data_IF_138407192332
#
_entry.id   IF_138407192332
#
_cell.length_a   1.000
_cell.length_b   1.000
_cell.length_c   1.000
_cell.angle_alpha   90.00
_cell.angle_beta   90.00
_cell.angle_gamma   90.00
#
_symmetry.space_group_name_H-M   'P 1'
#
loop_
_entity.id
_entity.type
_entity.pdbx_description
1 polymer ?
#
# COMPACT_ATOMS: atom_id res chain seq x y z
N UNK A 1 -23.67 -13.17 -12.27
CA UNK A 1 -25.06 -12.24 -12.57
C UNK A 1 -24.92 -11.08 -11.41
N UNK A 2 -24.41 -11.18 -10.01
CA UNK A 2 -24.25 -10.50 -8.62
C UNK A 2 -23.76 -9.03 -8.91
N UNK A 3 -22.39 -8.96 -9.72
CA UNK A 3 -21.61 -7.76 -10.00
C UNK A 3 -22.28 -7.26 -10.73
N UNK A 4 -23.17 -7.20 -11.79
CA UNK A 4 -23.48 -6.60 -13.46
C UNK A 4 -24.69 -5.60 -12.61
N UNK A 5 -25.38 -5.70 -11.99
CA UNK A 5 -26.41 -4.68 -10.93
C UNK A 5 -25.49 -4.23 -10.20
N UNK A 6 -24.46 -4.49 -9.68
CA UNK A 6 -23.83 -3.41 -8.56
C UNK A 6 -23.15 -2.57 -9.76
N UNK A 7 -22.87 -3.11 -10.57
CA UNK A 7 -21.72 -1.58 -11.64
C UNK A 7 -22.69 -0.81 -11.72
N UNK A 8 -23.97 -0.93 -12.41
CA UNK A 8 -25.18 -0.39 -12.63
C UNK A 8 -25.70 0.97 -11.91
N UNK A 9 -25.55 0.54 -10.25
CA UNK A 9 -25.79 1.31 -9.46
C UNK A 9 -25.39 2.15 -8.77
N UNK A 10 -23.96 2.14 -9.00
CA UNK A 10 -22.21 2.68 -9.15
C UNK A 10 -22.74 4.86 -9.45
N UNK A 11 -22.55 5.58 -8.74
CA UNK A 11 -23.11 6.85 -9.25
C UNK A 11 -22.14 7.25 -10.00
N UNK A 12 -22.11 8.08 -11.08
CA UNK A 12 -21.73 8.57 -12.39
C UNK A 12 -20.77 9.89 -11.77
N UNK A 13 -21.11 10.31 -10.45
CA UNK A 13 -20.75 11.54 -10.25
C UNK A 13 -19.28 11.67 -8.93
N UNK A 14 -19.65 10.45 -8.23
CA UNK A 14 -18.88 10.36 -7.31
C UNK A 14 -17.55 9.93 -7.49
N UNK A 15 -16.41 9.83 -6.82
CA UNK A 15 -15.01 9.29 -6.57
C UNK A 15 -15.36 8.15 -5.67
N UNK A 16 -14.95 7.15 -6.39
CA UNK A 16 -15.17 5.27 -6.05
C UNK A 16 -13.57 5.17 -5.41
N UNK A 17 -13.80 4.91 -4.40
CA UNK A 17 -12.92 3.96 -3.44
C UNK A 17 -13.24 2.57 -3.01
N UNK A 18 -12.03 1.88 -3.99
CA UNK A 18 -11.89 0.62 -4.10
C UNK A 18 -11.18 -0.19 -2.80
N UNK A 19 -11.45 -0.67 -1.86
CA UNK A 19 -10.31 -1.02 -0.68
C UNK A 19 -10.52 -2.72 -0.94
N UNK A 20 -9.40 -3.54 -0.72
CA UNK A 20 -9.18 -4.75 -0.17
C UNK A 20 -8.03 -5.69 0.06
N UNK A 21 -8.01 -7.00 0.42
CA UNK A 21 -7.19 -7.45 0.77
C UNK A 21 -6.30 -8.28 -0.92
N UNK A 22 -5.29 -8.46 -0.95
CA UNK A 22 -4.52 -8.54 -2.03
C UNK A 22 -5.37 -10.21 -2.09
N UNK A 23 -5.20 -10.30 -3.78
CA UNK A 23 -6.08 -11.67 -3.75
C UNK A 23 -7.24 -11.25 -4.28
N UNK A 24 -8.10 -10.37 -4.05
CA UNK A 24 -10.05 -10.13 -3.56
C UNK A 24 -10.58 -10.00 -4.87
N UNK A 25 -10.23 -9.71 -5.95
CA UNK A 25 -10.57 -9.67 -7.27
C UNK A 25 -11.16 -7.98 -7.57
N UNK A 26 -10.61 -7.20 -6.70
CA UNK A 26 -10.50 -5.68 -6.50
C UNK A 26 -10.26 -4.63 -8.16
N UNK A 27 -9.26 -5.52 -8.89
CA UNK A 27 -8.24 -4.87 -9.99
C UNK A 27 -9.40 -5.15 -11.01
N UNK A 28 -9.81 -6.35 -11.29
CA UNK A 28 -10.94 -7.14 -11.71
C UNK A 28 -12.24 -5.56 -11.61
N UNK A 29 -12.98 -5.70 -10.63
CA UNK A 29 -14.15 -5.06 -10.44
C UNK A 29 -13.65 -3.22 -11.04
N UNK A 30 -12.49 -2.69 -10.62
CA UNK A 30 -11.95 -1.46 -10.87
C UNK A 30 -12.16 -1.30 -12.90
N UNK A 31 -11.85 -2.18 -12.84
CA UNK A 31 -11.74 -2.77 -14.69
C UNK A 31 -12.87 -2.31 -15.26
N UNK A 32 -14.12 -3.13 -14.68
CA UNK A 32 -15.47 -3.00 -15.31
C UNK A 32 -15.74 -2.18 -15.29
N UNK A 33 -15.47 -1.41 -14.01
CA UNK A 33 -16.60 0.23 -13.52
C UNK A 33 -16.04 1.05 -14.99
N UNK A 34 -14.37 0.97 -15.13
CA UNK A 34 -13.62 1.86 -15.95
C UNK A 34 -13.71 1.60 -17.16
N UNK A 35 -14.17 0.96 -18.36
CA UNK A 35 -14.34 0.37 -18.90
C UNK A 35 -16.24 1.06 -19.33
N UNK A 36 -17.02 0.74 -17.96
CA UNK A 36 -18.48 1.02 -18.47
C UNK A 36 -18.53 2.41 -18.14
N UNK A 37 -18.09 3.08 -17.44
CA UNK A 37 -18.28 4.45 -17.02
C UNK A 37 -17.33 5.49 -17.51
N UNK A 38 -16.14 5.30 -18.41
CA UNK A 38 -14.81 6.12 -18.77
C UNK A 38 -14.49 6.66 -17.79
N UNK A 39 -13.74 5.94 -17.06
CA UNK A 39 -13.17 6.06 -15.53
C UNK A 39 -11.80 5.73 -15.48
N UNK A 40 -10.89 7.13 -14.98
CA UNK A 40 -9.36 6.69 -14.72
C UNK A 40 -9.57 5.56 -13.46
N UNK A 41 -8.11 4.51 -13.36
CA UNK A 41 -8.04 4.24 -12.11
C UNK A 41 -6.93 4.90 -11.46
N UNK A 42 -6.94 5.12 -10.41
CA UNK A 42 -5.47 5.69 -9.57
C UNK A 42 -5.17 4.62 -8.23
N UNK A 43 -3.83 4.03 -8.22
CA UNK A 43 -2.99 3.39 -7.44
C UNK A 43 -3.02 3.93 -6.03
N UNK A 44 -3.69 3.32 -5.01
CA UNK A 44 -3.64 2.94 -3.55
C UNK A 44 -2.84 2.12 -3.02
N UNK A 45 -1.89 1.50 -3.57
CA UNK A 45 -1.02 0.77 -3.12
C UNK A 45 0.45 0.90 -3.10
N UNK A 46 1.34 0.83 -1.71
CA UNK A 46 2.34 1.47 -1.38
C UNK A 46 3.75 0.48 -2.37
N UNK A 47 3.24 -0.38 -3.01
CA UNK A 47 4.37 -1.07 -3.59
C UNK A 47 4.34 -1.16 -5.01
N UNK A 48 3.09 -0.68 -5.35
CA UNK A 48 2.78 -0.71 -7.08
C UNK A 48 3.01 0.53 -7.35
N UNK A 49 3.86 1.45 -7.03
CA UNK A 49 3.95 2.53 -7.04
C UNK A 49 5.29 2.31 -8.10
N UNK A 50 5.95 1.73 -7.23
CA UNK A 50 7.60 1.19 -8.38
C UNK A 50 7.76 1.00 -9.40
N UNK A 51 8.39 1.05 -9.77
CA UNK A 51 8.30 0.43 -11.67
C UNK A 51 9.47 -0.52 -11.75
N UNK A 52 10.12 -1.31 -11.35
CA UNK A 52 11.15 -2.25 -11.13
C UNK A 52 10.10 -3.75 -10.79
N UNK A 53 8.84 -3.80 -10.43
CA UNK A 53 8.07 -4.88 -9.98
C UNK A 53 7.00 -4.86 -10.58
N UNK A 54 6.38 -4.79 -12.06
CA UNK A 54 5.07 -4.82 -12.48
C UNK A 54 4.56 -6.43 -12.24
N UNK A 55 5.11 -7.37 -13.06
CA UNK A 55 4.44 -8.82 -12.15
C UNK A 55 4.41 -9.29 -10.79
N UNK A 56 5.50 -9.05 -10.12
CA UNK A 56 5.73 -9.80 -8.89
C UNK A 56 4.74 -8.67 -7.59
N UNK A 57 4.57 -7.15 -7.89
CA UNK A 57 3.47 -6.81 -7.28
C UNK A 57 2.13 -6.78 -7.47
N UNK A 58 1.64 -7.89 -8.81
CA UNK A 58 0.54 -8.05 -9.87
C UNK A 58 -0.03 -6.17 -10.38
N UNK A 59 0.87 -5.27 -10.72
CA UNK A 59 0.57 -3.97 -11.49
C UNK A 59 -0.52 -4.47 -12.73
N UNK A 60 -1.68 -3.54 -12.96
CA UNK A 60 -2.18 -3.29 -14.53
C UNK A 60 -1.20 -4.61 -15.30
N UNK A 61 -1.59 -5.21 -16.51
CA UNK A 61 -0.95 -5.11 -17.53
C UNK A 61 -1.40 -4.36 -18.61
N UNK A 62 -0.37 -4.80 -19.53
CA UNK A 62 -0.54 -3.35 -21.05
C UNK A 62 -2.14 -3.37 -21.62
N UNK A 63 -2.51 -4.94 -21.60
CA UNK A 63 -3.91 -5.27 -21.58
C UNK A 63 -4.80 -4.70 -20.78
N UNK A 64 -4.94 -4.38 -19.33
CA UNK A 64 -5.87 -3.81 -18.42
C UNK A 64 -5.58 -2.28 -18.98
N UNK A 65 -4.17 -1.83 -19.46
CA UNK A 65 -4.08 -0.25 -19.17
C UNK A 65 -4.26 0.35 -20.57
N UNK A 66 -4.69 -0.96 -21.81
CA UNK A 66 -5.37 -0.09 -22.79
C UNK A 66 -7.19 -0.27 -22.65
N UNK A 67 -7.48 -0.81 -22.07
CA UNK A 67 -8.62 -0.39 -21.40
C UNK A 67 -9.39 0.93 -20.40
N UNK A 68 -8.58 1.27 -19.85
CA UNK A 68 -8.89 2.39 -18.80
C UNK A 68 -7.48 2.92 -18.70
N UNK A 69 -7.22 4.21 -18.26
CA UNK A 69 -5.85 4.77 -18.01
C UNK A 69 -6.15 4.65 -16.56
N UNK A 70 -4.73 4.23 -16.26
CA UNK A 70 -3.72 3.81 -14.80
C UNK A 70 -3.25 4.72 -14.51
N UNK A 71 -3.23 5.08 -13.40
CA UNK A 71 -2.36 6.56 -12.70
C UNK A 71 -1.53 6.03 -11.79
N UNK A 72 -0.43 6.70 -11.43
CA UNK A 72 0.36 6.32 -10.20
C UNK A 72 0.44 4.91 -9.79
N UNK A 73 0.60 4.09 -10.88
CA UNK A 73 1.33 2.89 -10.78
C UNK A 73 2.98 3.27 -11.47
N UNK A 74 3.95 2.65 -11.02
CA UNK A 74 4.87 2.12 -11.54
C UNK A 74 6.05 3.56 -12.35
N UNK A 75 5.19 4.49 -11.46
CA UNK A 75 5.92 5.89 -11.87
C UNK A 75 6.90 6.72 -10.51
N UNK A 76 7.57 5.65 -9.54
CA UNK A 76 8.83 5.82 -9.19
C UNK A 76 10.13 4.73 -9.10
N UNK A 77 11.36 5.46 -9.27
CA UNK A 77 12.34 4.74 -9.26
C UNK A 77 12.56 3.59 -7.72
N UNK A 78 13.52 2.91 -7.99
CA UNK A 78 13.20 1.62 -6.86
C UNK A 78 14.06 2.53 -5.36
N UNK A 79 14.89 2.89 -5.72
CA UNK A 79 15.74 3.52 -4.74
C UNK A 79 14.88 4.75 -4.14
N UNK A 80 13.80 5.46 -4.67
CA UNK A 80 13.09 6.96 -3.63
C UNK A 80 12.03 6.51 -2.69
N UNK A 81 12.62 6.88 -1.66
CA UNK A 81 10.82 6.93 -0.61
C UNK A 81 10.15 7.49 -1.05
N UNK A 82 8.67 7.02 -1.30
CA UNK A 82 7.75 7.28 -1.43
C UNK A 82 6.50 6.53 -0.28
N UNK A 83 6.50 7.96 0.20
CA UNK A 83 5.34 7.88 1.75
C UNK A 83 3.90 8.28 1.24
N UNK A 84 3.26 7.88 2.16
CA UNK A 84 1.80 8.63 2.39
C UNK A 84 1.11 10.08 1.97
N UNK A 85 2.27 10.67 2.76
CA UNK A 85 2.36 11.86 1.72
C UNK A 85 2.58 12.62 0.31
N UNK A 86 3.68 11.97 -0.27
CA UNK A 86 4.03 12.10 -1.58
C UNK A 86 2.73 11.81 -2.05
N UNK A 87 2.35 10.50 -2.12
CA UNK A 87 0.64 9.90 -2.57
C UNK A 87 -0.72 10.64 -2.62
N UNK A 88 -0.55 11.46 -1.39
CA UNK A 88 -1.67 12.35 -1.34
C UNK A 88 -1.83 13.36 -2.23
N UNK A 89 -0.08 13.71 -2.36
CA UNK A 89 0.20 15.05 -2.90
C UNK A 89 -0.17 14.95 -4.30
N UNK A 90 -0.30 13.65 -4.60
CA UNK A 90 -0.05 13.54 -6.77
C UNK A 90 -1.44 13.03 -6.11
N UNK A 91 -2.49 12.27 -5.53
CA UNK A 91 -3.72 12.07 -5.46
C UNK A 91 -4.24 13.52 -5.61
N UNK A 92 -4.22 14.88 -4.91
CA UNK A 92 -4.34 16.51 -4.83
C UNK A 92 -4.57 17.08 -6.43
N UNK A 93 -3.34 16.34 -7.18
CA UNK A 93 -2.93 17.40 -8.80
C UNK A 93 -3.45 16.31 -9.11
N UNK A 94 -4.09 15.11 -9.42
CA UNK A 94 -5.25 14.47 -10.22
C UNK A 94 -6.72 14.38 -10.15
N UNK A 95 -7.30 14.83 -8.95
CA UNK A 95 -8.38 15.27 -8.91
C UNK A 95 -8.93 16.58 -9.47
N UNK A 96 -8.71 16.59 -9.56
CA UNK A 96 -9.11 18.41 -10.16
C UNK A 96 -9.35 18.30 -11.58
N UNK A 97 -8.56 17.31 -11.73
CA UNK A 97 -8.70 17.04 -13.35
C UNK A 97 -9.63 16.01 -14.20
N UNK A 98 -9.74 15.01 -13.03
CA UNK A 98 -10.64 13.51 -12.87
C UNK A 98 -10.84 13.45 -11.87
N UNK A 99 -12.85 14.51 -11.68
CA UNK A 99 -13.22 14.57 -10.23
C UNK A 99 -13.51 13.27 -10.07
N UNK A 100 -13.82 12.16 -10.53
CA UNK A 100 -14.53 10.98 -10.62
C UNK A 100 -13.71 9.61 -10.66
N UNK A 101 -12.30 10.02 -10.08
CA UNK A 101 -11.43 8.94 -9.95
C UNK A 101 -11.99 7.48 -9.41
N UNK A 102 -11.00 6.26 -9.74
CA UNK A 102 -11.35 4.75 -9.57
C UNK A 102 -10.22 4.84 -8.32
N UNK A 103 -10.32 5.23 -7.20
CA UNK A 103 -9.01 5.03 -5.97
C UNK A 103 -9.39 3.68 -5.45
N UNK A 104 -8.37 2.67 -6.09
CA UNK A 104 -7.92 1.33 -5.38
C UNK A 104 -6.80 0.93 -4.97
N UNK A 105 -6.93 0.00 -4.13
CA UNK A 105 -5.51 -0.77 -3.52
C UNK A 105 -5.88 -1.53 -2.17
N UNK A 106 -4.34 -1.96 -1.66
CA UNK A 106 -4.33 -2.70 -0.54
C UNK A 106 -3.89 -1.87 0.83
N UNK A 107 -3.43 -0.96 0.57
CA UNK A 107 -2.46 0.39 1.85
C UNK A 107 -3.92 1.00 2.14
N UNK A 108 -4.27 -0.12 3.52
CA UNK A 108 -5.47 0.80 3.73
C UNK A 108 -5.00 2.34 4.70
N UNK A 109 -3.72 2.72 4.97
CA UNK A 109 -3.32 4.14 5.49
C UNK A 109 -3.46 5.42 4.56
N UNK A 110 -3.32 4.96 3.39
CA UNK A 110 -3.32 5.42 1.70
C UNK A 110 -5.35 6.10 1.75
N UNK A 111 -5.97 5.61 2.01
CA UNK A 111 -7.47 5.91 2.06
C UNK A 111 -8.04 6.28 3.52
N UNK A 112 -7.37 5.70 4.50
CA UNK A 112 -7.62 6.93 6.08
C UNK A 112 -7.21 8.21 5.99
N UNK A 113 -5.61 8.31 5.12
CA UNK A 113 -4.95 9.89 4.91
C UNK A 113 -6.16 10.55 3.76
N UNK A 114 -6.39 10.07 2.98
CA UNK A 114 -7.25 10.16 1.62
C UNK A 114 -8.97 10.89 2.37
N UNK A 115 -9.15 10.35 3.58
CA UNK A 115 -11.04 10.50 3.97
C UNK A 115 -10.82 10.85 4.97
N UNK A 116 -9.67 11.15 6.13
CA UNK A 116 -9.70 11.05 7.40
C UNK A 116 -8.67 12.35 7.14
N UNK A 117 -7.89 12.77 6.48
CA UNK A 117 -6.98 13.86 6.69
C UNK A 117 -5.99 12.88 7.12
N UNK A 118 -4.53 14.03 6.31
CA UNK A 118 -2.95 13.34 7.07
C UNK A 118 -2.73 14.78 7.32
N UNK A 119 -2.24 14.69 8.75
CA UNK A 119 -1.14 15.43 9.41
C UNK A 119 -0.03 16.50 8.64
N UNK A 120 0.27 17.39 8.74
CA UNK A 120 1.28 17.88 8.17
C UNK A 120 2.72 18.18 8.75
N UNK A 121 2.77 16.99 9.03
CA UNK A 121 4.40 16.45 9.81
C UNK A 121 5.60 17.41 9.15
N UNK A 122 6.51 18.31 9.43
CA UNK A 122 7.35 18.77 8.65
C UNK A 122 8.35 17.35 7.91
N UNK A 123 9.16 17.45 6.91
CA UNK A 123 10.17 16.69 6.54
C UNK A 123 11.31 16.76 7.56
N UNK A 124 11.48 14.83 8.26
CA UNK A 124 12.38 14.78 8.74
C UNK A 124 13.86 14.57 8.19
N UNK A 125 14.88 15.55 8.94
CA UNK A 125 15.81 15.35 8.06
C UNK A 125 16.54 14.32 8.33
N UNK A 126 17.53 14.01 6.82
CA UNK A 126 17.95 12.53 6.82
C UNK A 126 19.34 11.89 7.83
N UNK A 127 19.40 13.03 8.55
CA UNK A 127 20.63 12.99 9.85
C UNK A 127 19.87 12.48 10.87
N UNK A 128 18.42 13.20 10.87
CA UNK A 128 17.89 12.70 12.60
C UNK A 128 17.45 11.29 12.02
N UNK A 129 17.22 10.60 10.72
CA UNK A 129 16.20 9.44 10.43
C UNK A 129 17.55 8.42 10.55
N UNK A 130 18.87 9.03 9.81
CA UNK A 130 19.84 7.90 10.36
C UNK A 130 20.48 7.70 12.17
N UNK A 131 20.53 8.78 12.69
CA UNK A 131 20.39 8.52 14.09
C UNK A 131 19.78 7.90 14.75
N UNK A 132 18.31 7.97 14.58
CA UNK A 132 17.26 6.92 14.78
C UNK A 132 18.12 5.18 14.31
N UNK A 133 18.11 4.91 13.26
CA UNK A 133 18.01 3.96 12.44
C UNK A 133 19.26 3.40 13.06
N UNK A 134 20.71 4.19 13.67
CA UNK A 134 21.48 3.44 13.97
C UNK A 134 21.57 3.12 16.04
N UNK A 135 20.80 3.98 16.43
CA UNK A 135 20.81 3.57 17.65
C UNK A 135 19.81 2.85 18.04
N UNK A 136 18.77 2.36 16.82
CA UNK A 136 18.00 1.47 16.73
C UNK A 136 18.73 -0.04 16.69
N UNK A 137 19.69 -0.09 16.08
CA UNK A 137 20.63 -1.03 15.20
C UNK A 137 21.39 -1.50 16.27
N UNK A 138 22.07 -0.43 17.86
CA UNK A 138 22.86 -0.69 18.67
C UNK A 138 22.70 -0.65 19.90
N UNK A 139 21.39 -0.35 20.22
CA UNK A 139 20.71 -0.31 21.24
C UNK A 139 19.14 -0.81 21.44
N UNK A 140 18.60 -0.76 20.28
CA UNK A 140 17.58 -1.37 20.29
C UNK A 140 16.69 -0.03 20.19
N UNK A 141 15.37 -0.18 19.75
CA UNK A 141 14.61 0.77 19.68
C UNK A 141 13.82 1.20 20.72
N UNK A 142 13.93 0.36 22.17
CA UNK A 142 13.68 0.93 23.48
C UNK A 142 14.28 2.10 24.13
N UNK A 143 15.25 2.39 23.56
CA UNK A 143 16.54 3.47 23.83
C UNK A 143 15.85 4.68 23.49
N UNK A 144 15.27 4.97 22.44
CA UNK A 144 14.56 6.31 21.92
C UNK A 144 13.34 6.59 22.80
N UNK A 145 12.83 5.84 23.66
CA UNK A 145 11.37 5.92 23.94
C UNK A 145 11.29 7.14 25.38
N UNK A 146 12.35 7.28 25.90
CA UNK A 146 12.86 8.33 27.09
C UNK A 146 12.87 9.24 26.70
N UNK A 147 13.29 9.61 25.49
CA UNK A 147 13.31 11.10 24.83
C UNK A 147 11.94 11.24 24.05
N UNK A 148 10.65 10.67 24.03
CA UNK A 148 9.44 11.00 23.86
C UNK A 148 8.79 11.21 24.79
N UNK A 149 8.17 12.25 23.94
CA UNK A 149 6.88 13.18 25.55
C UNK A 149 6.64 11.83 25.64
N UNK A 150 5.64 12.12 27.24
CA UNK A 150 4.78 11.51 27.73
C UNK A 150 3.43 11.34 27.25
N UNK A 151 3.17 12.16 26.63
CA UNK A 151 1.26 12.26 26.01
C UNK A 151 1.61 11.10 24.55
N UNK A 152 2.64 11.68 24.01
CA UNK A 152 2.77 10.29 22.90
C UNK A 152 2.77 9.32 23.11
N UNK A 153 3.53 8.52 23.78
CA UNK A 153 4.45 7.50 24.61
C UNK A 153 2.96 6.93 25.23
N UNK A 154 1.87 8.00 25.62
CA UNK A 154 0.65 7.01 25.84
C UNK A 154 0.04 6.83 24.90
N UNK A 155 -0.16 7.16 23.71
CA UNK A 155 -1.18 7.28 22.47
C UNK A 155 -0.76 5.98 21.60
N UNK A 156 1.21 5.73 21.88
CA UNK A 156 1.39 4.90 20.64
C UNK A 156 1.50 3.23 21.08
N UNK A 157 1.66 2.30 20.30
CA UNK A 157 2.07 1.25 20.44
C UNK A 157 3.45 1.15 20.60
N UNK A 158 3.87 0.84 22.07
CA UNK A 158 5.21 1.18 22.66
C UNK A 158 6.63 -0.58 22.15
N UNK A 159 5.46 -1.47 21.60
CA UNK A 159 6.31 -2.52 21.14
C UNK A 159 6.50 -2.74 19.79
N UNK A 160 5.84 -1.53 19.30
CA UNK A 160 6.04 -1.39 17.74
C UNK A 160 7.59 -0.17 17.37
N UNK A 161 8.73 -1.34 17.07
CA UNK A 161 9.60 -0.22 16.44
C UNK A 161 9.52 0.98 15.30
N UNK A 162 8.82 0.94 14.74
CA UNK A 162 8.42 1.69 13.40
C UNK A 162 7.82 3.20 14.09
N UNK A 163 7.10 2.93 15.01
CA UNK A 163 6.36 3.74 15.72
C UNK A 163 6.95 4.43 16.68
N UNK A 164 7.85 3.70 17.31
CA UNK A 164 8.66 4.28 18.41
C UNK A 164 9.11 4.93 17.87
N UNK A 165 10.41 5.01 16.68
CA UNK A 165 10.99 5.43 15.94
C UNK A 165 10.86 6.68 15.05
N UNK A 166 9.57 6.35 14.60
CA UNK A 166 8.71 7.18 14.15
C UNK A 166 8.47 8.47 14.75
N UNK A 167 8.05 8.63 16.67
CA UNK A 167 7.64 9.27 17.56
C UNK A 167 8.54 10.06 17.63
N UNK A 168 9.73 9.65 17.83
CA UNK A 168 11.35 10.15 17.97
C UNK A 168 11.78 10.96 17.17
N UNK A 169 12.26 10.64 15.72
CA UNK A 169 12.34 11.41 14.74
C UNK A 169 11.27 12.83 14.64
N UNK A 170 10.01 12.57 15.23
CA UNK A 170 9.46 14.02 15.08
C UNK A 170 9.59 14.64 16.03
N UNK A 171 9.88 14.22 17.36
CA UNK A 171 10.00 15.01 18.52
C UNK A 171 11.00 15.60 18.07
N UNK A 172 12.39 14.61 18.02
CA UNK A 172 14.10 15.21 17.73
C UNK A 172 13.97 16.90 16.37
N UNK A 173 13.18 15.93 15.37
CA UNK A 173 12.86 17.22 14.34
C UNK A 173 12.18 18.39 14.88
N UNK A 174 10.72 18.45 15.61
CA UNK A 174 10.31 19.49 15.21
C UNK A 174 10.39 20.36 16.96
N UNK A 175 10.82 19.22 17.92
CA UNK A 175 10.44 19.34 19.22
C UNK A 175 9.26 19.13 20.00
N UNK A 176 8.53 18.81 19.24
CA UNK A 176 6.99 18.53 19.26
C UNK A 176 6.09 17.43 19.43
N UNK A 177 6.02 16.48 20.71
CA UNK A 177 5.48 15.00 20.12
C UNK A 177 4.55 14.98 19.50
N UNK A 178 4.65 13.37 18.70
CA UNK A 178 3.26 13.08 17.57
C UNK A 178 1.98 13.20 18.05
N UNK A 179 1.44 12.86 19.08
CA UNK A 179 -0.26 13.66 19.19
C UNK A 179 -0.30 14.71 19.29
N UNK A 180 0.68 16.05 19.70
CA UNK A 180 0.67 17.44 19.97
C UNK A 180 0.31 18.13 18.14
N UNK A 181 0.74 17.36 17.17
CA UNK A 181 0.57 17.44 15.84
C UNK A 181 -0.81 16.61 15.66
N UNK A 182 -1.50 15.70 15.82
CA UNK A 182 -2.51 14.85 15.49
C UNK A 182 -3.99 16.43 15.72
N UNK A 183 -3.53 16.32 16.75
CA UNK A 183 -5.00 17.52 17.21
C UNK A 183 -4.99 18.48 15.94
N UNK A 184 -4.55 19.02 15.23
CA UNK A 184 -4.16 19.75 14.34
C UNK A 184 -4.28 18.86 12.66
N UNK A 185 -5.27 17.70 12.58
CA UNK A 185 -5.12 17.03 11.40
C UNK A 185 -6.16 18.22 10.54
N UNK A 186 -5.49 18.51 9.07
CA UNK A 186 -6.24 19.03 7.90
C UNK A 186 -7.62 18.39 7.84
N UNK A 187 -8.69 19.36 7.36
CA UNK A 187 -10.39 18.60 6.62
C UNK A 187 -9.44 17.35 5.89
N UNK A 188 -10.14 16.29 5.30
CA UNK A 188 -10.29 15.29 4.51
C UNK A 188 -10.22 15.50 3.02
N UNK A 189 -9.10 14.99 2.10
CA UNK A 189 -9.23 15.40 0.72
C UNK A 189 -10.45 15.39 -0.20
N UNK A 190 -10.94 13.95 0.26
CA UNK A 190 -12.42 13.35 0.03
C UNK A 190 -13.06 13.01 1.71
N UNK A 191 -14.06 13.52 1.15
CA UNK A 191 -15.38 13.37 2.42
C UNK A 191 -15.71 12.28 1.80
N UNK A 192 -16.08 10.84 2.88
CA UNK A 192 -16.75 9.50 2.85
C UNK A 192 -17.73 10.05 2.37
N UNK A 193 -18.96 11.13 2.52
CA UNK A 193 -19.76 11.25 2.12
C UNK A 193 -20.65 12.04 0.70
N UNK A 194 -19.02 11.79 0.14
CA UNK A 194 -18.92 12.45 -1.24
C UNK A 194 -18.72 11.12 -2.08
N UNK A 195 -18.42 9.77 -1.87
CA UNK A 195 -17.63 8.91 -2.18
C UNK A 195 -18.73 7.72 -2.43
N UNK A 196 -18.28 6.74 -3.58
CA UNK A 196 -18.81 5.56 -3.25
C UNK A 196 -17.78 4.56 -2.77
N UNK A 197 -17.35 4.21 -1.53
CA UNK A 197 -16.72 3.97 -0.31
C UNK A 197 -16.79 2.02 -0.09
N UNK A 198 -16.11 1.29 -0.93
CA UNK A 198 -16.33 0.06 -1.23
C UNK A 198 -15.40 -0.87 -0.53
N UNK A 199 -15.40 -1.51 0.21
CA UNK A 199 -14.79 -3.16 0.76
C UNK A 199 -14.96 -4.46 0.27
N UNK A 200 -13.92 -4.88 -0.27
CA UNK A 200 -13.81 -6.24 -0.70
C UNK A 200 -13.45 -7.65 0.38
N UNK A 201 -14.41 -7.89 0.84
CA UNK A 201 -14.50 -8.55 2.20
C UNK A 201 -14.62 -10.03 1.71
N UNK A 202 -13.44 -10.77 0.82
CA UNK A 202 -13.43 -11.92 0.49
C UNK A 202 -12.83 -12.76 1.87
N UNK A 203 -13.42 -14.47 1.80
CA UNK A 203 -13.16 -15.15 2.93
C UNK A 203 -11.78 -15.57 2.98
N UNK A 204 -11.11 -16.25 3.81
CA UNK A 204 -9.74 -16.62 3.62
C UNK A 204 -9.63 -17.49 2.58
N UNK A 205 -10.52 -18.82 2.61
CA UNK A 205 -9.80 -19.78 2.31
C UNK A 205 -9.90 -19.59 0.27
N UNK A 206 -10.82 -18.62 0.45
CA UNK A 206 -11.33 -18.43 -1.12
C UNK A 206 -9.84 -17.64 -1.53
N UNK A 207 -9.71 -16.50 -0.63
CA UNK A 207 -7.96 -15.39 -0.72
C UNK A 207 -6.62 -16.66 -1.33
N UNK A 208 -7.14 -17.24 -0.26
CA UNK A 208 -5.68 -17.79 0.24
C UNK A 208 -5.55 -19.27 -1.04
N UNK A 209 -6.50 -19.73 -1.61
CA UNK A 209 -6.43 -20.77 -3.03
C UNK A 209 -6.46 -19.49 -4.31
N UNK A 210 -6.84 -18.07 -4.26
CA UNK A 210 -6.55 -17.35 -5.39
C UNK A 210 -4.50 -16.57 -4.96
N UNK A 211 -3.97 -16.84 -3.81
CA UNK A 211 -2.61 -16.23 -3.98
C UNK A 211 -2.29 -17.08 -4.42
N UNK A 212 -2.16 -18.52 -4.09
CA UNK A 212 -1.59 -20.02 -4.63
C UNK A 212 -1.46 -20.13 -6.23
N UNK A 213 -2.73 -19.70 -6.85
CA UNK A 213 -2.74 -19.55 -7.98
C UNK A 213 -2.15 -18.48 -8.88
N UNK A 214 -2.55 -17.44 -8.15
CA UNK A 214 -1.30 -16.05 -8.90
C UNK A 214 -0.36 -16.24 -8.87
N UNK A 215 0.51 -16.94 -8.39
CA UNK A 215 1.85 -17.02 -7.77
C UNK A 215 1.93 -18.05 -8.67
N UNK A 216 1.49 -18.94 -9.32
CA UNK A 216 1.81 -20.03 -10.62
C UNK A 216 1.47 -19.27 -11.65
N UNK A 217 0.88 -18.61 -12.10
CA UNK A 217 0.35 -17.34 -13.00
C UNK A 217 1.18 -16.19 -12.95
N UNK A 218 2.24 -15.70 -12.11
CA UNK A 218 3.10 -15.24 -12.49
C UNK A 218 4.24 -15.71 -12.63
N UNK A 219 4.88 -16.84 -12.26
CA UNK A 219 5.77 -17.69 -13.28
C UNK A 219 5.87 -17.48 -14.52
N UNK A 220 4.75 -18.05 -14.92
CA UNK A 220 4.07 -18.63 -16.40
C UNK A 220 4.08 -16.71 -17.01
N UNK A 221 3.95 -15.68 -16.34
CA UNK A 221 3.62 -14.64 -16.57
C UNK A 221 5.07 -13.89 -17.19
N UNK A 222 6.27 -14.51 -16.99
CA UNK A 222 7.33 -14.14 -16.38
C UNK A 222 8.58 -13.83 -15.91
N UNK A 223 8.06 -14.26 -14.32
CA UNK A 223 8.51 -13.44 -12.97
C UNK A 223 9.88 -13.53 -12.78
N UNK A 224 10.23 -14.97 -13.13
CA UNK A 224 11.82 -14.92 -13.48
C UNK A 224 12.60 -13.53 -14.09
N UNK A 225 12.16 -13.84 -15.62
CA UNK A 225 12.77 -12.77 -16.35
C UNK A 225 12.87 -11.32 -15.92
N UNK A 226 11.46 -10.60 -14.92
CA UNK A 226 11.67 -9.43 -13.78
C UNK A 226 12.40 -9.68 -13.12
N UNK A 227 12.84 -11.18 -11.95
CA UNK A 227 13.51 -10.58 -11.55
C UNK A 227 14.91 -10.83 -11.94
N UNK A 228 15.40 -11.58 -12.72
CA UNK A 228 16.93 -11.32 -13.81
C UNK A 228 17.25 -9.92 -14.16
N UNK A 229 15.81 -9.13 -14.70
CA UNK A 229 16.30 -7.53 -14.81
C UNK A 229 16.69 -6.93 -13.86
N UNK A 230 15.99 -6.92 -12.52
CA UNK A 230 16.12 -6.46 -11.22
C UNK A 230 17.92 -6.80 -9.95
N UNK A 231 17.98 -8.36 -10.98
CA UNK A 231 18.91 -8.42 -10.19
C UNK A 231 20.47 -7.97 -10.22
N UNK A 232 21.16 -7.13 -11.42
CA UNK A 232 22.05 -6.50 -11.42
C UNK A 232 22.10 -5.11 -10.27
N UNK A 233 20.98 -4.87 -10.39
CA UNK A 233 20.39 -3.41 -9.67
C UNK A 233 19.90 -3.59 -8.40
N UNK A 234 20.19 -5.18 -7.86
CA UNK A 234 19.50 -5.37 -6.22
C UNK A 234 20.23 -4.43 -5.28
N UNK A 235 19.15 -4.00 -4.34
CA UNK A 235 19.92 -3.51 -3.00
C UNK A 235 18.65 -3.52 -1.96
N UNK A 236 18.61 -4.60 -1.00
CA UNK A 236 18.01 -5.20 0.22
C UNK A 236 17.28 -3.62 0.53
N UNK A 237 17.93 -2.39 0.63
CA UNK A 237 17.80 -1.53 1.47
C UNK A 237 16.82 -0.49 0.38
N UNK A 238 16.54 -0.75 -0.43
CA UNK A 238 16.07 0.02 -1.55
C UNK A 238 14.18 0.02 -0.82
N UNK A 239 13.09 0.82 -1.35
CA UNK A 239 12.18 0.85 -0.36
C UNK A 239 11.13 -0.10 -1.77
N UNK A 240 11.39 -0.33 -2.88
CA UNK A 240 10.84 -1.56 -4.03
C UNK A 240 11.09 -2.86 -3.69
N UNK A 241 12.21 -3.09 -2.80
CA UNK A 241 12.85 -4.31 -1.92
C UNK A 241 11.98 -4.70 -1.51
N UNK A 242 10.99 -3.94 -0.18
CA UNK A 242 10.18 -4.64 0.41
C UNK A 242 8.73 -5.15 -0.38
N UNK A 243 8.56 -5.44 -1.71
CA UNK A 243 7.87 -6.10 -2.50
C UNK A 243 7.92 -7.63 -1.60
N UNK A 244 6.49 -8.20 -1.70
CA UNK A 244 6.56 -9.90 -0.89
C UNK A 244 6.93 -10.12 -2.00
N UNK A 245 8.46 -11.26 -1.72
CA UNK A 245 8.67 -12.09 -2.89
C UNK A 245 10.23 -11.70 -3.07
N UNK A 246 10.32 -10.29 -3.35
CA UNK A 246 11.30 -9.83 -4.06
C UNK A 246 12.96 -10.40 -3.23
N UNK A 247 13.03 -10.45 -2.03
CA UNK A 247 14.35 -10.97 -1.35
C UNK A 247 14.43 -12.42 -1.35
N UNK A 248 13.13 -12.94 -1.76
CA UNK A 248 13.12 -14.67 -1.77
C UNK A 248 13.66 -14.99 -3.25
N UNK A 249 13.04 -14.43 -4.55
CA UNK A 249 13.44 -14.21 -5.77
C UNK A 249 15.01 -13.70 -5.56
N UNK A 250 15.58 -13.20 -5.22
CA UNK A 250 17.00 -12.66 -4.87
C UNK A 250 18.19 -13.95 -4.65
N UNK A 251 17.70 -14.67 -3.77
CA UNK A 251 17.86 -15.94 -2.93
C UNK A 251 17.79 -16.75 -3.80
N UNK A 252 16.60 -17.44 -4.77
CA UNK A 252 16.39 -18.36 -5.64
C UNK A 252 17.41 -18.13 -6.83
N UNK A 253 17.38 -16.80 -7.68
CA UNK A 253 18.44 -16.62 -8.05
C UNK A 253 20.26 -16.50 -7.93
N UNK A 254 20.53 -16.82 -7.07
CA UNK A 254 21.68 -17.05 -6.21
C UNK A 254 21.93 -18.50 -5.79
N UNK A 255 20.98 -19.32 -6.37
CA UNK A 255 21.21 -20.57 -5.85
C UNK A 255 20.77 -21.18 -4.76
N UNK A 256 20.44 -20.60 -3.64
CA UNK A 256 20.43 -20.16 -1.91
C UNK A 256 19.15 -21.17 -1.66
N UNK A 257 18.21 -21.13 -2.86
CA UNK A 257 16.87 -22.14 -2.54
C UNK A 257 16.35 -22.56 -3.49
N UNK A 258 15.57 -23.58 -3.22
CA UNK A 258 14.44 -24.17 -4.79
C UNK A 258 13.50 -23.24 -5.17
N UNK A 259 12.82 -23.77 -6.40
CA UNK A 259 11.43 -23.20 -7.02
C UNK A 259 10.38 -23.79 -6.07
N UNK A 260 10.63 -24.63 -5.24
CA UNK A 260 9.28 -25.17 -4.23
C UNK A 260 9.86 -24.39 -2.94
N UNK A 261 10.78 -24.33 -2.61
CA UNK A 261 11.19 -23.21 -1.82
C UNK A 261 10.44 -21.66 -1.76
N UNK A 262 11.43 -21.51 -2.89
CA UNK A 262 10.29 -19.82 -3.27
C UNK A 262 9.07 -19.87 -3.38
N UNK A 263 8.38 -20.52 -4.02
CA UNK A 263 6.40 -20.60 -4.33
C UNK A 263 6.14 -20.83 -2.53
N UNK A 264 6.92 -21.90 -1.88
CA UNK A 264 6.28 -21.81 -0.02
C UNK A 264 6.23 -20.54 0.55
N UNK A 265 7.61 -20.03 0.43
CA UNK A 265 7.71 -18.82 1.44
C UNK A 265 6.94 -17.53 1.07
N UNK A 266 7.00 -17.36 -0.66
CA UNK A 266 6.10 -16.06 -1.02
C UNK A 266 4.46 -16.43 -0.84
N UNK A 267 3.98 -17.69 -1.30
CA UNK A 267 2.26 -18.07 -0.56
C UNK A 267 2.42 -17.61 0.28
N UNK A 268 2.64 -18.16 1.84
CA UNK A 268 2.90 -18.23 2.91
C UNK A 268 2.98 -16.13 3.37
N UNK A 269 3.85 -15.60 2.77
CA UNK A 269 4.35 -14.45 3.22
C UNK A 269 3.06 -13.38 2.80
N UNK A 270 2.30 -13.82 1.91
CA UNK A 270 1.51 -13.40 1.08
C UNK A 270 0.06 -13.48 1.71
N UNK A 271 -0.36 -14.70 2.37
CA UNK A 271 -1.20 -14.98 2.99
C UNK A 271 -1.17 -14.50 4.84
N UNK A 272 0.05 -14.27 4.80
CA UNK A 272 0.16 -13.50 6.10
C UNK A 272 0.09 -12.02 6.13
N UNK A 273 0.24 -11.61 4.69
CA UNK A 273 0.05 -10.25 4.19
C UNK A 273 -1.39 -9.83 3.95
N UNK A 274 -1.90 -10.30 3.35
CA UNK A 274 -3.62 -10.98 3.07
C UNK A 274 -4.50 -10.77 4.69
N UNK A 275 -3.85 -11.42 5.68
CA UNK A 275 -4.50 -11.49 6.92
C UNK A 275 -4.29 -9.97 7.63
N UNK A 276 -3.29 -9.32 7.58
CA UNK A 276 -3.13 -7.96 8.05
C UNK A 276 -3.80 -6.80 8.08
N UNK A 277 -4.03 -6.82 5.89
CA UNK A 277 -4.72 -6.16 5.34
C UNK A 277 -6.33 -6.24 5.94
N UNK A 278 -6.89 -7.70 5.94
CA UNK A 278 -8.24 -7.65 6.22
C UNK A 278 -8.46 -7.01 8.04
N UNK A 279 -7.90 -7.73 8.90
CA UNK A 279 -7.53 -6.96 9.83
C UNK A 279 -7.86 -5.88 10.48
N UNK A 280 -7.06 -5.00 9.26
CA UNK A 280 -6.21 -3.46 9.58
C UNK A 280 -7.89 -3.53 9.02
N UNK A 281 -8.43 -3.67 7.91
CA UNK A 281 -9.76 -3.22 7.18
C UNK A 281 -10.94 -3.47 7.94
N UNK A 282 -11.05 -4.42 8.31
CA UNK A 282 -13.03 -4.83 9.40
C UNK A 282 -12.73 -3.85 10.60
N UNK A 283 -10.92 -3.33 11.15
CA UNK A 283 -10.84 -2.51 12.87
C UNK A 283 -11.10 -0.78 11.90
N UNK A 284 -10.39 -0.52 10.63
CA UNK A 284 -10.45 1.22 10.60
C UNK A 284 -11.77 1.13 9.00
N UNK A 285 -12.74 -0.11 8.65
CA UNK A 285 -13.43 0.71 7.48
C UNK A 285 -14.61 0.31 7.62
N UNK A 286 -15.19 0.24 8.85
CA UNK A 286 -16.74 -0.34 9.34
C UNK A 286 -17.71 0.49 8.89
N UNK A 287 -17.67 1.63 8.04
CA UNK A 287 -18.79 2.26 7.54
C UNK A 287 -18.82 2.03 5.74
N UNK A 288 -17.79 1.60 5.47
CA UNK A 288 -17.88 1.07 4.13
C UNK A 288 -18.59 0.13 3.64
N UNK A 289 -19.10 0.25 2.50
CA UNK A 289 -20.18 -1.10 1.77
C UNK A 289 -19.11 -2.15 1.12
N UNK A 290 -19.72 -3.38 2.34
CA UNK A 290 -19.14 -4.17 1.82
C UNK A 290 -19.54 -5.01 0.77
N UNK A 291 -19.04 -5.52 -0.60
CA UNK A 291 -19.20 -6.25 -1.48
C UNK A 291 -18.30 -7.97 -1.13
N UNK A 292 -19.00 -9.27 -1.05
CA UNK A 292 -18.54 -10.71 -1.09
C UNK A 292 -18.04 -11.18 -2.34
#
# INVERSE_FOLDING_TARGET
MANHNFIDQISAEKPILIAGQTASGKSQIALQIAEKKDRVIVNADAIQVYENWRILTARPSIADEAVATHMLYGHIEPQIEYSVGHWLKDVKKILPIYPNPIIIGGTGLYFSSLTNGLIDIPDIPAQIKLEAKNRVQSDGFESLIEEIDTETIKNIDKNNPMRVQRAWEVMKATGRGLVSWHNQTPEPTLSLKNCEAILLDCDAPTVNKRITNRFDQMLDNGLIDEALKNFSTWNEKNPSSKAIGAKELMAFLNDDMSMEQLKEKVVVATKQYAKRQRTWFRSKMKCWKKLN
#
